data_IF_794444078467
#
_entry.id   IF_794444078467
#
_cell.length_a   1.000
_cell.length_b   1.000
_cell.length_c   1.000
_cell.angle_alpha   90.00
_cell.angle_beta   90.00
_cell.angle_gamma   90.00
#
_symmetry.space_group_name_H-M   'P 1'
#
loop_
_entity.id
_entity.type
_entity.pdbx_description
1 polymer ?
#
# COMPACT_ATOMS: atom_id res chain seq x y z
N UNK A 1 -17.80 19.94 -17.10
CA UNK A 1 -17.26 20.40 -16.07
C UNK A 1 -15.80 18.90 -16.01
N UNK A 2 -14.44 19.13 -16.55
CA UNK A 2 -13.89 18.07 -16.55
C UNK A 2 -13.60 17.95 -15.20
N UNK A 3 -14.10 16.66 -14.89
CA UNK A 3 -13.39 15.87 -13.22
C UNK A 3 -11.99 16.14 -13.33
N UNK A 4 -11.27 16.69 -12.07
CA UNK A 4 -9.87 16.99 -11.69
C UNK A 4 -9.26 15.54 -11.46
N UNK A 5 -8.66 14.78 -12.44
CA UNK A 5 -8.73 13.47 -11.79
C UNK A 5 -7.58 13.78 -10.76
N UNK A 6 -8.22 12.96 -9.83
CA UNK A 6 -7.24 13.06 -8.53
C UNK A 6 -5.99 12.27 -8.44
N UNK A 7 -5.01 13.10 -8.21
CA UNK A 7 -3.63 12.22 -8.32
C UNK A 7 -3.20 12.35 -6.66
N UNK A 8 -3.30 10.92 -6.20
CA UNK A 8 -3.10 10.30 -5.07
C UNK A 8 -1.71 10.71 -4.60
N UNK A 9 -1.44 11.15 -3.01
CA UNK A 9 -0.23 11.38 -2.25
C UNK A 9 0.61 10.43 -2.23
N UNK A 10 0.16 9.00 -2.82
CA UNK A 10 0.85 7.82 -2.40
C UNK A 10 1.30 7.20 -4.06
N UNK A 11 2.47 6.88 -4.10
CA UNK A 11 2.49 5.73 -4.96
C UNK A 11 2.82 4.49 -4.58
N UNK A 12 1.96 2.76 -4.97
CA UNK A 12 2.30 1.94 -4.76
C UNK A 12 2.62 0.93 -6.12
N UNK A 13 4.33 0.39 -6.19
CA UNK A 13 4.21 -0.12 -7.10
C UNK A 13 4.32 -1.51 -6.52
N UNK A 14 3.41 -2.20 -6.49
CA UNK A 14 3.20 -3.74 -6.14
C UNK A 14 3.89 -4.41 -8.34
N UNK A 15 4.57 -5.40 -7.24
CA UNK A 15 4.94 -6.72 -8.56
C UNK A 15 4.71 -8.46 -7.80
N UNK A 16 4.32 -8.79 -8.07
CA UNK A 16 4.00 -10.31 -8.31
C UNK A 16 4.09 -11.08 -9.08
N UNK A 17 4.74 -12.48 -8.78
CA UNK A 17 5.31 -13.42 -9.75
C UNK A 17 5.01 -14.80 -9.23
N UNK A 18 4.72 -15.74 -10.23
CA UNK A 18 4.59 -17.32 -10.13
C UNK A 18 5.73 -17.77 -11.08
N UNK A 19 6.62 -18.71 -9.79
CA UNK A 19 7.11 -20.02 -10.51
C UNK A 19 6.58 -20.86 -11.45
N UNK A 20 7.16 -20.79 -12.41
CA UNK A 20 6.76 -22.12 -13.28
C UNK A 20 7.41 -23.34 -12.86
N UNK A 21 7.07 -24.91 -12.62
CA UNK A 21 7.58 -26.21 -12.46
C UNK A 21 6.68 -26.43 -13.99
N UNK A 22 8.07 -25.82 -14.64
CA UNK A 22 8.43 -26.56 -16.07
C UNK A 22 9.67 -26.93 -16.64
N UNK A 23 10.63 -27.08 -16.60
CA UNK A 23 11.64 -28.02 -16.95
C UNK A 23 11.50 -27.40 -18.85
N UNK A 24 12.28 -26.06 -19.00
CA UNK A 24 12.67 -25.58 -20.09
C UNK A 24 13.85 -26.38 -20.71
N UNK A 25 13.12 -27.37 -21.86
CA UNK A 25 14.03 -28.39 -22.17
C UNK A 25 15.23 -27.17 -22.94
N UNK A 26 16.31 -28.03 -22.43
CA UNK A 26 17.90 -27.45 -23.31
C UNK A 26 18.82 -28.98 -22.91
N UNK A 27 18.97 -29.66 -24.10
CA UNK A 27 19.66 -31.28 -23.70
C UNK A 27 20.69 -31.22 -22.66
N UNK A 28 20.75 -31.99 -22.24
CA UNK A 28 22.32 -32.43 -21.55
C UNK A 28 22.00 -33.65 -19.96
N UNK A 29 22.09 -34.99 -20.70
CA UNK A 29 22.64 -36.10 -20.12
C UNK A 29 22.55 -36.44 -18.13
N UNK A 30 21.85 -37.13 -18.10
CA UNK A 30 21.69 -38.39 -16.51
C UNK A 30 22.19 -37.42 -14.90
N UNK A 31 21.41 -37.88 -14.44
CA UNK A 31 21.64 -37.69 -13.01
C UNK A 31 20.12 -37.79 -12.27
N UNK A 32 19.94 -38.27 -11.17
CA UNK A 32 19.31 -39.01 -10.76
C UNK A 32 18.38 -38.12 -9.40
N UNK A 33 17.81 -37.73 -9.14
CA UNK A 33 17.15 -36.99 -7.98
C UNK A 33 15.50 -36.38 -8.10
N UNK A 34 14.73 -37.33 -8.07
CA UNK A 34 12.97 -36.58 -8.26
C UNK A 34 12.78 -36.28 -6.79
N UNK A 35 13.08 -35.32 -6.24
CA UNK A 35 12.20 -33.85 -5.61
C UNK A 35 11.33 -33.22 -6.03
N UNK A 36 10.69 -32.78 -5.45
CA UNK A 36 9.25 -32.38 -5.26
C UNK A 36 9.72 -30.68 -5.71
N UNK A 37 10.13 -30.21 -6.19
CA UNK A 37 10.48 -28.39 -6.03
C UNK A 37 9.09 -27.73 -6.03
N UNK A 38 9.23 -27.43 -4.37
CA UNK A 38 8.16 -26.69 -4.31
C UNK A 38 7.65 -25.22 -5.02
N UNK A 39 6.71 -25.16 -6.06
CA UNK A 39 6.17 -24.00 -6.92
C UNK A 39 6.67 -22.93 -6.02
N UNK A 40 7.83 -21.98 -6.24
CA UNK A 40 7.73 -20.74 -5.41
C UNK A 40 7.06 -19.22 -6.07
N UNK A 41 6.79 -18.65 -5.52
CA UNK A 41 6.50 -17.20 -5.86
C UNK A 41 7.30 -16.16 -5.55
N UNK A 42 7.29 -14.81 -6.07
CA UNK A 42 7.96 -13.60 -5.42
C UNK A 42 7.10 -12.34 -5.27
N UNK A 43 7.46 -11.54 -4.25
CA UNK A 43 6.47 -9.83 -4.48
C UNK A 43 7.74 -9.38 -4.06
N UNK A 44 7.42 -8.01 -4.65
CA UNK A 44 8.08 -7.06 -4.33
C UNK A 44 7.07 -5.60 -4.49
N UNK A 45 6.64 -4.42 -3.29
CA UNK A 45 5.90 -3.53 -3.04
C UNK A 45 7.32 -2.46 -2.74
N UNK A 46 7.01 -1.75 -4.05
CA UNK A 46 7.45 -0.39 -3.31
C UNK A 46 6.77 0.95 -3.36
N UNK A 47 7.19 1.55 -2.27
CA UNK A 47 6.13 2.74 -1.45
C UNK A 47 7.10 4.09 -1.90
N UNK A 48 6.35 5.09 -2.14
CA UNK A 48 6.80 6.98 -2.58
C UNK A 48 5.87 7.71 -2.04
N UNK A 49 5.88 9.18 -1.54
CA UNK A 49 5.02 9.99 -1.47
C UNK A 49 5.61 10.82 -2.71
N UNK A 50 4.30 11.46 -3.43
CA UNK A 50 4.17 11.84 -4.55
C UNK A 50 4.22 13.27 -4.78
N UNK A 51 5.36 14.37 -4.75
CA UNK A 51 4.76 15.64 -4.56
C UNK A 51 3.90 16.47 -5.31
N UNK A 52 3.76 15.78 -6.84
CA UNK A 52 2.44 16.23 -7.57
C UNK A 52 0.90 15.73 -6.86
N UNK A 53 0.86 15.87 -5.94
CA UNK A 53 -0.40 15.71 -5.16
C UNK A 53 -1.77 16.51 -5.55
N UNK A 54 -2.86 16.23 -6.02
CA UNK A 54 -4.32 17.03 -6.03
C UNK A 54 -4.95 17.51 -4.71
N UNK A 55 -3.83 17.54 -3.73
CA UNK A 55 -4.73 17.92 -2.30
C UNK A 55 -4.45 19.19 -1.94
N UNK A 56 -5.39 19.54 -1.55
CA UNK A 56 -5.81 21.41 -1.29
C UNK A 56 -5.15 21.70 0.25
N UNK A 57 -4.47 22.33 0.53
CA UNK A 57 -4.08 22.73 2.22
C UNK A 57 -4.52 24.01 2.14
N UNK A 58 -4.51 24.38 3.34
CA UNK A 58 -5.28 25.28 3.78
C UNK A 58 -3.87 26.55 3.62
N UNK A 59 -4.67 28.03 3.19
CA UNK A 59 -3.28 29.11 2.73
C UNK A 59 -2.81 29.56 4.25
N UNK A 60 -2.93 29.10 5.15
CA UNK A 60 -2.02 29.68 6.58
C UNK A 60 -1.28 28.12 6.67
N UNK A 61 -1.06 26.82 6.15
CA UNK A 61 0.15 25.87 6.00
C UNK A 61 1.10 27.22 5.69
N UNK A 62 2.07 26.66 6.06
CA UNK A 62 3.73 27.01 5.28
C UNK A 62 3.92 26.02 4.68
N UNK A 63 4.64 26.06 3.12
CA UNK A 63 4.21 24.96 2.57
C UNK A 63 6.18 24.43 2.55
N UNK A 64 5.75 23.39 3.28
CA UNK A 64 6.77 22.64 3.93
C UNK A 64 6.60 21.10 3.21
N UNK A 65 7.57 20.16 3.10
CA UNK A 65 7.20 18.46 2.64
C UNK A 65 6.13 18.28 3.41
N UNK A 66 5.14 17.34 2.30
CA UNK A 66 4.26 16.32 2.42
C UNK A 66 4.55 15.02 3.48
N UNK A 67 4.30 15.19 4.72
CA UNK A 67 4.04 13.70 5.17
C UNK A 67 2.86 13.24 5.88
N UNK A 68 2.97 11.89 5.04
CA UNK A 68 1.74 11.09 4.97
C UNK A 68 1.93 9.82 6.23
N UNK A 69 0.77 10.52 6.63
CA UNK A 69 1.06 9.08 8.01
C UNK A 69 0.38 8.06 8.40
N UNK A 70 0.19 7.20 9.14
CA UNK A 70 -0.10 5.84 9.15
C UNK A 70 -0.46 5.00 8.22
N UNK A 71 0.76 5.26 7.37
CA UNK A 71 0.58 4.43 6.51
C UNK A 71 0.74 2.86 6.54
N UNK A 72 -0.08 2.37 6.09
CA UNK A 72 -0.09 0.27 5.94
C UNK A 72 -0.48 0.10 4.63
N UNK A 73 0.03 -1.55 4.43
CA UNK A 73 -0.34 -1.98 3.30
C UNK A 73 -0.80 -3.19 3.71
N UNK A 74 -2.27 -3.96 3.10
CA UNK A 74 -2.70 -4.99 3.51
C UNK A 74 -2.52 -5.66 1.50
N UNK A 75 -2.08 -7.16 1.98
CA UNK A 75 -1.92 -7.77 1.37
C UNK A 75 -2.86 -8.95 1.00
N UNK A 76 -3.93 -9.20 0.16
CA UNK A 76 -4.35 -10.51 0.83
C UNK A 76 -3.42 -11.16 -0.75
N UNK A 77 -3.37 -12.43 -0.22
CA UNK A 77 -2.55 -14.20 -0.71
C UNK A 77 -3.74 -14.39 -1.53
N UNK A 78 -3.59 -15.43 -2.70
CA UNK A 78 -4.30 -16.69 -3.15
C UNK A 78 -4.25 -17.08 -2.71
N UNK A 79 -4.97 -18.08 -2.89
CA UNK A 79 -5.77 -19.44 -1.98
C UNK A 79 -3.93 -20.95 -2.13
N UNK A 80 -3.77 -20.55 -3.02
CA UNK A 80 -2.54 -21.68 -3.66
C UNK A 80 -1.18 -21.00 -2.69
N UNK A 81 -1.17 -19.92 -2.42
CA UNK A 81 0.07 -19.74 -1.51
C UNK A 81 -0.43 -20.02 -0.37
N UNK A 82 0.87 -21.07 0.47
CA UNK A 82 0.99 -21.89 1.62
C UNK A 82 1.56 -20.96 2.48
N UNK A 83 2.49 -20.33 2.31
CA UNK A 83 3.10 -19.30 3.41
C UNK A 83 3.84 -18.19 2.69
N UNK A 84 4.19 -17.29 3.07
CA UNK A 84 4.88 -16.14 2.42
C UNK A 84 6.10 -15.36 3.64
N UNK A 85 7.48 -15.84 2.84
CA UNK A 85 8.68 -15.50 3.77
C UNK A 85 8.78 -13.50 3.48
N UNK A 86 8.75 -12.64 4.34
CA UNK A 86 8.43 -11.25 3.73
C UNK A 86 9.29 -10.52 4.69
N UNK A 87 10.00 -9.32 3.81
CA UNK A 87 11.14 -8.48 4.88
C UNK A 87 10.82 -7.40 4.49
N UNK A 88 10.74 -6.30 5.30
CA UNK A 88 10.26 -5.11 4.42
C UNK A 88 11.83 -4.00 4.96
N UNK A 89 12.00 -3.05 4.22
CA UNK A 89 13.06 -2.25 4.88
C UNK A 89 12.40 -1.03 5.46
N UNK A 90 11.42 -0.54 5.91
CA UNK A 90 11.24 0.05 6.56
C UNK A 90 9.71 -0.56 7.62
N UNK A 91 9.82 -0.07 8.46
CA UNK A 91 8.20 -0.44 9.28
C UNK A 91 8.27 -2.19 9.60
N UNK A 92 7.24 -2.72 10.41
CA UNK A 92 7.06 -3.86 10.30
C UNK A 92 5.74 -4.61 9.45
N UNK A 93 6.61 -6.27 9.31
CA UNK A 93 5.17 -6.89 8.11
C UNK A 93 4.99 -7.98 8.94
N UNK A 94 3.67 -8.43 9.09
CA UNK A 94 2.47 -9.27 9.97
C UNK A 94 2.13 -10.31 9.16
N UNK A 95 2.41 -11.52 9.13
CA UNK A 95 1.60 -12.49 7.83
C UNK A 95 0.71 -13.29 8.82
N UNK A 96 -0.46 -13.08 8.68
CA UNK A 96 -1.39 -14.33 9.04
C UNK A 96 -1.46 -15.38 8.63
N UNK A 97 -0.97 -16.76 8.39
CA UNK A 97 -1.00 -18.31 7.36
C UNK A 97 -2.36 -18.38 7.25
N UNK A 98 -3.76 -18.58 8.45
CA UNK A 98 -5.07 -18.72 8.23
C UNK A 98 -5.57 -17.52 7.85
N UNK A 99 -5.45 -16.67 7.16
CA UNK A 99 -6.56 -15.52 6.74
C UNK A 99 -5.26 -15.61 5.42
N UNK A 100 -4.15 -15.91 5.16
CA UNK A 100 -3.60 -16.17 3.97
C UNK A 100 -3.62 -14.09 3.69
N UNK A 101 -2.90 -13.55 4.54
CA UNK A 101 -3.03 -11.81 4.89
C UNK A 101 -1.72 -11.42 5.47
N UNK A 102 -0.73 -10.75 4.53
CA UNK A 102 -0.16 -9.90 5.16
C UNK A 102 -0.32 -8.11 5.21
N UNK A 103 -0.09 -7.72 6.78
CA UNK A 103 0.02 -6.16 6.68
C UNK A 103 1.67 -5.92 6.93
N UNK A 104 2.08 -4.53 6.22
CA UNK A 104 2.90 -4.17 6.16
C UNK A 104 2.53 -2.61 6.60
N UNK A 105 3.24 -2.25 7.71
CA UNK A 105 2.93 -1.00 8.64
C UNK A 105 3.90 -0.12 8.62
N UNK A 106 4.22 0.57 7.72
CA UNK A 106 5.38 2.12 7.48
C UNK A 106 5.27 3.01 8.53
N UNK A 107 4.18 3.13 8.62
CA UNK A 107 4.12 4.67 9.76
C UNK A 107 4.12 5.95 8.69
N UNK A 108 5.35 6.34 8.97
CA UNK A 108 5.31 8.44 8.32
C UNK A 108 6.46 7.83 7.60
N UNK A 109 6.23 8.44 5.87
CA UNK A 109 6.17 8.57 4.61
C UNK A 109 6.35 10.14 4.05
N UNK A 110 7.69 10.50 4.08
CA UNK A 110 7.94 11.64 3.43
C UNK A 110 8.61 11.16 2.02
N UNK A 111 8.87 12.21 1.58
CA UNK A 111 9.47 12.08 -0.17
C UNK A 111 11.20 11.30 -0.51
N UNK A 112 11.59 11.69 0.59
CA UNK A 112 12.66 10.92 0.86
C UNK A 112 13.14 9.64 1.26
N UNK A 113 12.12 8.93 2.03
CA UNK A 113 11.75 7.47 1.98
C UNK A 113 11.25 7.31 1.19
N UNK A 114 11.73 5.40 0.56
CA UNK A 114 11.43 4.58 -0.68
C UNK A 114 11.26 3.37 0.26
N UNK A 115 10.16 3.24 0.73
CA UNK A 115 9.72 1.69 1.66
C UNK A 115 9.98 0.94 0.29
N UNK A 116 10.32 -0.73 1.24
CA UNK A 116 10.10 -1.80 -0.24
C UNK A 116 9.93 -2.73 0.88
N UNK A 117 8.93 -3.42 0.90
CA UNK A 117 9.13 -4.92 0.64
C UNK A 117 8.66 -5.81 -0.35
N UNK A 118 9.38 -7.22 0.12
CA UNK A 118 10.19 -7.73 -1.00
C UNK A 118 10.36 -9.39 0.05
N UNK A 119 9.34 -9.97 -0.90
CA UNK A 119 9.60 -11.62 -0.15
C UNK A 119 9.28 -12.97 -1.67
N UNK A 120 9.84 -13.89 -0.52
CA UNK A 120 9.15 -15.00 -1.09
C UNK A 120 7.76 -16.18 -0.86
N UNK A 121 7.02 -16.63 -2.20
CA UNK A 121 5.86 -17.52 -1.36
C UNK A 121 5.81 -18.78 -1.82
N UNK A 122 5.66 -19.60 -1.13
CA UNK A 122 5.81 -21.26 -0.96
C UNK A 122 4.14 -21.81 -1.79
N UNK A 123 4.06 -22.23 -2.81
CA UNK A 123 3.00 -22.61 -3.21
C UNK A 123 2.66 -23.67 -2.76
N UNK A 124 1.14 -24.78 -2.99
CA UNK A 124 0.77 -25.62 -2.77
C UNK A 124 0.65 -26.53 -3.30
N UNK A 125 1.43 -26.64 -4.88
CA UNK A 125 1.48 -27.41 -5.88
C UNK A 125 0.46 -27.46 -6.96
N UNK A 126 -1.07 -26.79 -6.46
CA UNK A 126 -2.23 -26.75 -7.43
C UNK A 126 -1.94 -25.99 -9.07
N UNK A 127 -1.29 -24.95 -8.97
CA UNK A 127 -0.88 -24.53 -10.14
C UNK A 127 -0.54 -22.52 -9.70
N UNK A 128 -0.59 -21.77 -11.04
CA UNK A 128 -0.60 -20.30 -10.90
C UNK A 128 -2.20 -19.59 -10.82
N UNK A 129 -2.39 -19.17 -9.58
CA UNK A 129 -3.99 -18.03 -9.50
C UNK A 129 -3.88 -17.21 -10.71
N UNK A 130 -5.26 -17.59 -11.10
CA UNK A 130 -5.97 -17.08 -11.96
C UNK A 130 -6.03 -15.07 -12.46
N UNK A 131 -5.86 -14.67 -11.20
CA UNK A 131 -5.68 -13.44 -11.02
C UNK A 131 -4.45 -12.55 -10.02
N UNK A 132 -4.13 -11.82 -9.86
CA UNK A 132 -3.13 -11.05 -9.33
C UNK A 132 -3.91 -10.41 -7.88
N UNK A 133 -3.62 -10.54 -6.62
CA UNK A 133 -4.51 -10.09 -5.45
C UNK A 133 -4.78 -8.21 -5.92
N UNK A 134 -5.62 -7.80 -5.31
CA UNK A 134 -5.27 -6.01 -5.23
C UNK A 134 -5.16 -6.09 -3.65
N UNK A 135 -4.00 -5.08 -3.81
CA UNK A 135 -3.44 -4.24 -2.42
C UNK A 135 -4.47 -3.18 -1.84
N UNK A 136 -4.82 -3.27 -0.38
CA UNK A 136 -5.35 -2.29 -0.16
C UNK A 136 -3.97 -1.10 0.74
N UNK A 137 -3.95 -0.15 0.40
CA UNK A 137 -3.11 1.00 0.64
C UNK A 137 -3.56 2.22 1.88
N UNK A 138 -3.77 2.13 3.23
CA UNK A 138 -3.70 3.13 3.82
C UNK A 138 -3.16 3.97 4.03
N UNK A 139 -3.32 5.31 4.10
CA UNK A 139 -2.97 6.70 4.48
C UNK A 139 -3.41 8.02 4.75
N UNK A 140 -3.05 8.51 5.82
CA UNK A 140 -2.92 10.11 6.31
C UNK A 140 -2.98 11.05 5.93
N UNK A 141 -2.79 12.38 5.43
CA UNK A 141 -2.09 13.68 5.42
C UNK A 141 -3.20 14.78 6.10
N UNK A 142 -2.57 15.49 7.85
CA UNK A 142 -3.55 16.15 8.32
C UNK A 142 -3.44 17.06 7.44
N UNK A 143 -3.88 18.39 7.89
CA UNK A 143 -4.43 19.54 7.14
C UNK A 143 -4.71 19.87 5.64
N UNK A 144 -5.09 18.74 5.05
CA UNK A 144 -5.19 18.40 3.48
C UNK A 144 -6.44 18.28 3.89
N UNK A 145 -7.45 18.22 2.41
CA UNK A 145 -8.61 17.94 1.89
C UNK A 145 -8.45 17.76 0.24
N UNK A 146 -8.97 17.01 -0.35
CA UNK A 146 -9.39 16.17 -1.63
C UNK A 146 -10.44 17.14 -2.43
N UNK A 147 -11.48 17.48 -1.42
CA UNK A 147 -12.37 18.08 -2.32
C UNK A 147 -11.90 19.77 -2.43
N UNK A 148 -11.10 20.63 -1.33
CA UNK A 148 -10.99 22.28 -1.58
C UNK A 148 -11.87 22.38 -0.25
N UNK A 149 -12.53 21.83 0.39
CA UNK A 149 -13.86 22.24 1.44
C UNK A 149 -12.88 23.07 2.04
N UNK A 150 -13.06 24.33 2.53
CA UNK A 150 -12.91 25.12 3.70
C UNK A 150 -14.39 25.74 4.53
N UNK A 151 -13.93 25.49 6.03
CA UNK A 151 -15.41 26.13 6.40
C UNK A 151 -14.68 28.04 6.41
N UNK A 152 -15.62 28.45 6.35
CA UNK A 152 -15.55 30.22 6.23
C UNK A 152 -15.75 30.37 7.73
N UNK A 153 -16.89 29.89 8.25
CA UNK A 153 -16.95 30.59 9.92
C UNK A 153 -17.56 29.61 10.71
N UNK A 154 -17.65 29.80 12.03
CA UNK A 154 -18.65 28.76 12.89
C UNK A 154 -18.91 29.80 14.04
N UNK A 155 -20.58 30.48 13.83
CA UNK A 155 -21.19 31.30 15.07
C UNK A 155 -21.65 30.12 15.94
N UNK A 156 -21.63 30.67 17.57
CA UNK A 156 -22.54 30.00 18.33
C UNK A 156 -23.59 31.47 19.07
N UNK A 157 -24.20 31.44 19.48
CA UNK A 157 -25.51 31.90 19.84
C UNK A 157 -25.79 31.86 21.60
N UNK A 158 -26.02 32.43 22.07
CA UNK A 158 -26.90 31.89 23.29
C UNK A 158 -26.18 31.44 24.54
N UNK A 159 -24.86 31.18 24.70
CA UNK A 159 -24.08 30.92 25.42
C UNK A 159 -23.25 32.46 26.13
N UNK A 160 -23.10 32.60 27.56
CA UNK A 160 -22.91 33.44 28.20
C UNK A 160 -21.02 33.77 28.12
N UNK A 161 -20.37 32.54 27.85
CA UNK A 161 -18.41 32.15 27.97
C UNK A 161 -18.51 32.30 26.06
N UNK A 162 -16.93 32.64 26.14
CA UNK A 162 -16.32 32.61 24.67
C UNK A 162 -15.87 31.49 24.54
N UNK A 163 -16.81 30.30 23.86
CA UNK A 163 -16.36 29.02 23.67
C UNK A 163 -14.65 28.85 22.48
N UNK A 164 -13.83 28.24 22.67
CA UNK A 164 -12.76 28.04 21.91
C UNK A 164 -13.65 27.42 20.51
N UNK A 165 -12.47 27.77 19.14
CA UNK A 165 -13.23 27.23 17.80
C UNK A 165 -12.31 26.73 17.01
N UNK A 166 -12.00 25.37 16.68
CA UNK A 166 -11.35 25.03 15.74
C UNK A 166 -11.74 24.20 14.55
N UNK A 167 -11.34 24.04 13.43
CA UNK A 167 -11.14 23.30 12.38
C UNK A 167 -10.09 22.70 11.97
N UNK A 168 -9.92 21.25 11.82
CA UNK A 168 -8.97 20.83 11.57
C UNK A 168 -9.13 19.15 10.20
N UNK A 169 -8.56 19.92 9.13
CA UNK A 169 -8.66 19.29 8.04
C UNK A 169 -7.90 17.70 8.02
N UNK A 170 -8.50 16.64 7.46
CA UNK A 170 -7.58 15.30 7.51
C UNK A 170 -8.35 14.63 5.81
N UNK A 171 -7.42 14.57 5.51
CA UNK A 171 -7.39 13.20 3.89
C UNK A 171 -7.09 12.10 4.47
N UNK A 172 -7.95 11.00 4.28
CA UNK A 172 -7.35 9.62 4.21
C UNK A 172 -7.42 8.67 3.25
N UNK A 173 -7.58 7.86 3.36
CA UNK A 173 -7.47 6.55 2.21
C UNK A 173 -8.66 6.50 2.80
N UNK A 174 -10.16 6.35 1.93
CA UNK A 174 -11.04 4.95 1.75
C UNK A 174 -10.84 3.76 1.52
N UNK A 175 -11.54 3.21 0.26
CA UNK A 175 -10.86 2.02 -0.19
C UNK A 175 -10.16 2.58 -1.53
N UNK A 176 -9.09 2.29 -0.83
CA UNK A 176 -7.51 2.86 -1.90
C UNK A 176 -6.97 1.48 -2.20
N UNK A 177 -7.61 0.98 -3.63
CA UNK A 177 -7.06 -0.38 -4.08
C UNK A 177 -6.05 -0.35 -5.38
N UNK A 178 -4.47 -0.91 -5.06
CA UNK A 178 -4.17 -0.97 -6.34
C UNK A 178 -3.52 -2.91 -6.55
N UNK A 179 -3.97 -2.55 -8.16
CA UNK A 179 -3.77 -3.71 -8.68
C UNK A 179 -2.38 -4.50 -9.00
N UNK A 180 -1.74 -5.36 -8.41
CA UNK A 180 -0.88 -5.97 -8.74
C UNK A 180 -0.61 -6.41 -10.63
N UNK A 181 0.39 -5.67 -10.88
CA UNK A 181 1.14 -6.35 -12.28
C UNK A 181 1.77 -7.88 -12.01
#
# INVERSE_FOLDING_TARGET
AAARMFSPPIQCTPQLSYGNSTSSGGGGSAGGGGGNQPLTGRISVLMAARSISSLVFPSTRQKGSIVIEDVAVTIPFPKVVRTANLSATVGSVLYDEAGRVAKWTIGKLDEKKRPQLTGTMVLDGTGRPEENPSLTVEWKIPLASVSGLAVSGLSMSGESYKPYKGVRNIAKSGRFQIRCS
#
